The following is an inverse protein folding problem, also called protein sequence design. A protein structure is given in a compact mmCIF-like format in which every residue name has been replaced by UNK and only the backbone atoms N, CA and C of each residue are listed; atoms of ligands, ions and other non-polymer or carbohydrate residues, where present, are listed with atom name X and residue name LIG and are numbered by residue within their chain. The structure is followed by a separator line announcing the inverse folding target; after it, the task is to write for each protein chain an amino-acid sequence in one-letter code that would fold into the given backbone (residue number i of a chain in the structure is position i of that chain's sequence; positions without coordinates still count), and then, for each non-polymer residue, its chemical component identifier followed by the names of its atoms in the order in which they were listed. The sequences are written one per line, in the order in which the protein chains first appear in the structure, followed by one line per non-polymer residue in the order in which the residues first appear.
data_IF_953117954993
#
_entry.id   IF_953117954993
#
_cell.length_a   1.000
_cell.length_b   1.000
_cell.length_c   1.000
_cell.angle_alpha   90.00
_cell.angle_beta   90.00
_cell.angle_gamma   90.00
#
_symmetry.space_group_name_H-M   'P 1'
#
loop_
_entity.id
_entity.type
_entity.pdbx_description
1 polymer ?
#
# COMPACT_ATOMS: atom_id res chain seq x y z
N UNK A 1 4.45 -32.52 3.55
CA UNK A 1 3.13 -33.31 4.72
C UNK A 1 4.13 -33.06 5.87
N UNK A 2 4.26 -31.96 7.09
CA UNK A 2 4.93 -32.82 8.19
C UNK A 2 3.81 -32.84 9.01
N UNK A 3 5.02 -33.99 9.85
CA UNK A 3 4.18 -35.11 10.33
C UNK A 3 3.88 -34.52 11.71
N UNK A 4 2.88 -34.77 12.48
CA UNK A 4 2.67 -34.27 14.25
C UNK A 4 3.71 -34.45 14.51
N UNK A 5 4.80 -33.26 15.24
CA UNK A 5 6.11 -34.08 16.43
C UNK A 5 7.55 -34.16 15.23
N UNK A 6 7.33 -33.68 14.22
CA UNK A 6 8.45 -33.11 13.40
C UNK A 6 8.88 -31.81 14.07
N UNK A 7 10.75 -31.88 14.67
CA UNK A 7 11.09 -30.75 15.01
C UNK A 7 11.99 -29.61 14.22
N UNK A 8 10.91 -28.54 13.73
CA UNK A 8 11.26 -27.53 12.60
C UNK A 8 12.08 -27.07 13.04
N UNK A 9 12.64 -26.47 13.81
CA UNK A 9 13.92 -25.39 14.50
C UNK A 9 14.52 -25.96 16.08
N UNK A 10 15.78 -25.67 16.50
CA UNK A 10 16.08 -25.66 17.71
C UNK A 10 17.36 -25.14 17.68
N UNK A 11 16.58 -23.85 19.17
CA UNK A 11 17.49 -22.54 19.58
C UNK A 11 17.99 -22.74 21.19
N UNK A 12 19.38 -22.77 21.38
CA UNK A 12 19.82 -22.59 22.33
C UNK A 12 18.77 -21.75 23.15
N UNK A 13 18.21 -21.87 24.49
CA UNK A 13 17.55 -20.76 25.29
C UNK A 13 18.69 -20.60 26.59
N UNK A 14 18.77 -19.20 27.02
CA UNK A 14 19.53 -19.26 28.09
C UNK A 14 18.88 -20.25 29.37
N UNK A 15 19.88 -20.55 30.06
CA UNK A 15 19.85 -21.45 31.52
C UNK A 15 18.72 -20.48 32.34
N UNK A 16 18.22 -21.50 32.69
CA UNK A 16 16.53 -20.83 33.82
C UNK A 16 15.79 -20.15 32.73
N UNK A 17 15.23 -20.32 31.04
CA UNK A 17 14.42 -19.84 30.60
C UNK A 17 12.94 -20.82 31.05
N UNK A 18 12.79 -21.82 31.67
CA UNK A 18 11.71 -22.47 31.59
C UNK A 18 12.18 -23.82 33.13
N UNK A 19 11.43 -23.79 33.94
CA UNK A 19 11.21 -25.09 35.08
C UNK A 19 11.21 -26.05 34.81
N UNK A 20 11.72 -27.16 35.17
CA UNK A 20 11.11 -28.62 35.01
C UNK A 20 9.78 -28.65 35.17
N UNK A 21 9.11 -27.84 36.78
CA UNK A 21 7.54 -27.70 36.81
C UNK A 21 6.59 -27.42 35.40
N UNK A 22 7.14 -26.00 34.79
CA UNK A 22 6.50 -25.62 33.46
C UNK A 22 6.53 -26.47 32.29
N UNK A 23 7.97 -27.24 32.25
CA UNK A 23 7.79 -27.81 30.93
C UNK A 23 6.98 -29.58 31.34
N UNK A 24 6.85 -30.03 32.44
CA UNK A 24 5.89 -31.47 32.73
C UNK A 24 4.29 -31.08 32.72
N UNK A 25 4.07 -29.55 32.79
CA UNK A 25 2.62 -28.77 32.88
C UNK A 25 2.07 -29.27 31.29
N UNK A 26 3.29 -29.07 30.05
CA UNK A 26 2.71 -29.03 29.09
C UNK A 26 2.08 -30.08 28.72
N UNK A 27 0.82 -30.04 28.30
CA UNK A 27 -0.28 -31.70 28.12
C UNK A 27 0.39 -32.61 26.65
N UNK A 28 0.23 -34.00 26.83
CA UNK A 28 0.65 -34.78 25.80
C UNK A 28 -0.23 -34.72 24.81
N UNK A 29 -1.32 -34.13 24.89
CA UNK A 29 -2.60 -34.32 23.72
C UNK A 29 -2.62 -32.54 23.59
N UNK A 30 -2.71 -32.02 21.90
CA UNK A 30 -2.93 -31.05 21.87
C UNK A 30 -4.36 -30.39 22.72
N UNK A 31 -4.35 -29.09 22.98
CA UNK A 31 -5.47 -28.49 22.89
C UNK A 31 -6.29 -28.36 21.58
N UNK A 32 -7.82 -28.25 21.56
CA UNK A 32 -8.93 -28.60 20.54
C UNK A 32 -9.04 -26.83 19.78
N UNK A 33 -8.40 -26.96 18.39
CA UNK A 33 -8.84 -25.90 17.63
C UNK A 33 -10.21 -24.87 18.29
N UNK A 34 -10.39 -23.85 18.37
CA UNK A 34 -11.35 -22.76 18.41
C UNK A 34 -11.38 -21.50 17.96
N UNK A 35 -11.99 -21.57 16.94
CA UNK A 35 -12.21 -20.61 15.45
C UNK A 35 -12.81 -19.06 16.55
N UNK A 36 -13.20 -19.39 17.54
CA UNK A 36 -14.16 -18.34 18.81
C UNK A 36 -13.04 -17.71 19.63
N UNK A 37 -12.09 -18.45 19.98
CA UNK A 37 -10.64 -18.21 20.31
C UNK A 37 -9.86 -17.20 19.37
N UNK A 38 -9.94 -17.81 18.27
CA UNK A 38 -9.00 -16.69 16.95
C UNK A 38 -9.81 -15.83 16.81
N UNK A 39 -10.71 -15.25 16.99
CA UNK A 39 -11.76 -14.22 16.70
C UNK A 39 -11.89 -13.18 17.73
N UNK A 40 -11.84 -13.73 19.26
CA UNK A 40 -11.23 -12.98 20.55
C UNK A 40 -10.12 -12.51 20.17
N UNK A 41 -8.84 -12.98 19.77
CA UNK A 41 -7.59 -12.40 20.44
C UNK A 41 -7.22 -11.48 18.86
N UNK A 42 -8.18 -11.93 18.11
CA UNK A 42 -7.94 -10.62 16.90
C UNK A 42 -8.95 -9.17 17.21
N UNK A 43 -9.53 -9.77 18.26
CA UNK A 43 -10.71 -8.41 18.63
C UNK A 43 -9.90 -7.44 19.97
N UNK A 44 -9.21 -8.40 20.29
CA UNK A 44 -8.70 -7.60 21.46
C UNK A 44 -7.39 -7.13 21.14
N UNK A 45 -6.82 -7.60 20.40
CA UNK A 45 -5.52 -7.24 19.86
C UNK A 45 -5.19 -5.78 18.86
N UNK A 46 -6.65 -5.82 18.04
CA UNK A 46 -6.39 -5.60 16.68
C UNK A 46 -5.72 -6.05 15.18
N UNK A 47 -5.47 -7.21 15.70
CA UNK A 47 -4.82 -7.62 14.27
C UNK A 47 -5.96 -8.71 13.36
N UNK A 48 -5.35 -8.61 12.26
CA UNK A 48 -6.03 -9.50 11.63
C UNK A 48 -6.62 -10.30 12.07
N UNK A 49 -7.88 -11.07 11.11
CA UNK A 49 -8.35 -12.76 11.86
C UNK A 49 -7.11 -13.95 11.10
N UNK A 50 -6.19 -13.80 10.28
CA UNK A 50 -5.47 -14.53 9.80
C UNK A 50 -4.36 -14.87 10.84
N UNK A 51 -4.04 -13.05 10.88
CA UNK A 51 -2.20 -13.28 11.59
C UNK A 51 -2.69 -13.93 13.30
N UNK A 52 -3.99 -13.35 14.04
CA UNK A 52 -4.46 -13.87 15.23
C UNK A 52 -4.36 -15.66 15.01
N UNK A 53 -5.58 -15.95 14.14
CA UNK A 53 -5.74 -17.68 13.81
C UNK A 53 -3.83 -18.05 13.72
N UNK A 54 -2.89 -17.77 13.29
CA UNK A 54 -1.58 -18.61 13.15
C UNK A 54 -0.80 -18.24 14.19
N UNK A 55 -0.77 -16.76 15.17
CA UNK A 55 -0.09 -17.24 16.60
C UNK A 55 -1.07 -18.25 17.48
N UNK A 56 -2.68 -17.85 17.36
CA UNK A 56 -3.03 -19.00 18.35
C UNK A 56 -2.76 -20.62 18.34
N UNK A 57 -2.04 -20.76 16.97
CA UNK A 57 -2.09 -21.90 16.07
C UNK A 57 -0.48 -22.08 16.97
N UNK A 58 0.38 -21.47 17.04
CA UNK A 58 1.91 -21.61 17.43
C UNK A 58 2.63 -21.33 16.45
N UNK A 59 2.09 -20.40 15.18
CA UNK A 59 2.69 -20.59 13.84
C UNK A 59 3.52 -21.74 13.19
N UNK A 60 2.86 -22.32 12.93
CA UNK A 60 3.37 -23.84 12.15
C UNK A 60 3.57 -23.00 10.86
N UNK A 61 4.54 -23.78 10.40
CA UNK A 61 5.39 -23.59 9.10
C UNK A 61 5.74 -22.27 8.48
N UNK A 62 5.88 -21.61 9.63
CA UNK A 62 6.59 -19.73 9.87
C UNK A 62 7.33 -19.34 9.43
N UNK A 63 8.58 -20.32 9.10
CA UNK A 63 9.85 -20.25 8.16
C UNK A 63 10.03 -21.11 6.82
N UNK A 64 8.63 -21.50 6.84
CA UNK A 64 8.70 -21.95 5.43
C UNK A 64 8.86 -20.91 4.08
N UNK A 65 9.68 -21.68 2.87
CA UNK A 65 9.66 -20.80 1.56
C UNK A 65 8.78 -21.11 1.12
N UNK A 66 7.50 -21.77 0.97
CA UNK A 66 6.86 -21.98 0.39
C UNK A 66 5.10 -21.41 0.39
N UNK A 67 4.95 -20.93 -0.37
CA UNK A 67 3.30 -19.92 -0.50
C UNK A 67 2.28 -20.39 0.31
N UNK A 68 1.93 -22.02 -0.22
CA UNK A 68 1.41 -22.64 0.13
C UNK A 68 2.31 -23.20 1.21
N UNK A 69 2.40 -22.85 2.56
CA UNK A 69 3.23 -23.86 3.40
C UNK A 69 2.22 -24.55 4.83
N UNK A 70 1.15 -23.90 5.12
CA UNK A 70 -0.07 -24.80 5.61
C UNK A 70 -0.67 -26.68 4.96
N UNK A 71 -0.98 -25.74 3.63
CA UNK A 71 -1.78 -27.19 3.15
C UNK A 71 -3.07 -27.01 3.26
N UNK A 72 -4.01 -27.61 2.50
CA UNK A 72 -5.60 -27.72 2.76
C UNK A 72 -5.72 -27.52 3.59
N UNK A 73 -5.44 -28.87 4.59
CA UNK A 73 -6.07 -29.07 5.88
C UNK A 73 -6.51 -28.11 7.18
N UNK A 74 -5.09 -27.92 7.37
CA UNK A 74 -4.79 -26.69 8.31
C UNK A 74 -5.25 -25.50 7.86
N UNK A 75 -5.51 -24.80 6.31
CA UNK A 75 -6.24 -24.17 6.40
C UNK A 75 -7.91 -23.53 6.44
N UNK A 76 -8.29 -25.01 6.07
CA UNK A 76 -9.83 -25.42 6.25
C UNK A 76 -9.80 -25.23 7.85
N UNK A 77 -8.83 -26.02 8.86
CA UNK A 77 -8.99 -25.65 9.93
C UNK A 77 -9.45 -24.39 10.60
N UNK A 78 -8.33 -23.57 10.07
CA UNK A 78 -8.40 -22.55 10.77
C UNK A 78 -9.56 -21.31 10.04
N UNK A 79 -9.32 -21.80 8.81
CA UNK A 79 -10.73 -21.59 8.00
C UNK A 79 -10.06 -19.60 7.21
N UNK A 80 -8.44 -19.50 6.90
CA UNK A 80 -7.99 -18.65 5.85
C UNK A 80 -7.61 -19.64 4.47
N UNK A 81 -7.63 -18.37 3.72
CA UNK A 81 -7.37 -18.52 2.12
C UNK A 81 -5.23 -18.58 2.25
N UNK A 82 -5.31 -19.35 1.11
CA UNK A 82 -3.61 -18.89 0.98
C UNK A 82 -2.89 -17.93 0.69
N UNK A 83 -3.93 -16.86 0.24
CA UNK A 83 -3.03 -15.20 0.58
C UNK A 83 -3.16 -14.95 1.77
N UNK A 84 -4.47 -14.94 2.90
CA UNK A 84 -4.49 -14.70 3.96
C UNK A 84 -3.16 -15.10 5.13
N UNK A 85 -3.35 -16.71 4.86
CA UNK A 85 -1.99 -17.42 5.42
C UNK A 85 -0.53 -16.67 5.17
N UNK A 86 -0.24 -16.44 3.56
CA UNK A 86 0.74 -15.72 3.20
C UNK A 86 0.75 -14.48 3.71
N UNK A 87 0.20 -13.37 4.16
CA UNK A 87 0.28 -12.31 4.38
C UNK A 87 0.75 -12.50 6.22
N UNK A 88 -0.18 -13.12 6.69
CA UNK A 88 0.06 -13.12 7.89
C UNK A 88 0.97 -14.05 8.95
N UNK A 89 1.77 -14.37 7.63
CA UNK A 89 2.92 -14.87 7.96
C UNK A 89 4.20 -13.89 8.03
N UNK A 90 4.49 -12.99 6.48
CA UNK A 90 5.25 -12.23 6.24
C UNK A 90 5.01 -10.86 7.45
N UNK A 91 3.58 -10.64 8.30
CA UNK A 91 3.64 -10.09 9.49
C UNK A 91 4.04 -10.52 10.89
N UNK A 92 4.05 -11.90 10.73
CA UNK A 92 4.56 -12.34 12.11
C UNK A 92 6.16 -12.51 11.95
N UNK A 93 6.64 -12.54 10.59
CA UNK A 93 8.13 -12.89 10.42
C UNK A 93 8.77 -11.28 10.52
N UNK A 94 7.95 -10.40 10.59
CA UNK A 94 8.68 -8.95 11.51
C UNK A 94 9.29 -9.18 12.77
N UNK A 95 8.72 -9.96 13.31
CA UNK A 95 8.88 -10.07 14.71
C UNK A 95 10.05 -11.24 14.78
N UNK A 96 11.38 -10.56 15.92
CA UNK A 96 12.44 -11.54 15.67
C UNK A 96 12.11 -13.17 16.24
N UNK A 97 12.91 -13.81 16.26
CA UNK A 97 12.69 -15.14 16.85
C UNK A 97 12.55 -15.14 18.57
N UNK A 98 12.83 -14.12 19.32
CA UNK A 98 13.22 -14.04 20.75
C UNK A 98 11.95 -13.45 20.95
N UNK A 99 11.07 -11.99 20.26
CA UNK A 99 10.23 -11.58 20.04
C UNK A 99 8.92 -12.59 20.08
N UNK A 100 8.68 -13.29 19.01
CA UNK A 100 8.21 -14.87 18.99
C UNK A 100 7.71 -15.81 20.11
N UNK A 101 9.00 -15.72 20.31
CA UNK A 101 9.11 -16.95 21.85
C UNK A 101 8.71 -16.60 23.10
N UNK A 102 9.07 -15.28 23.18
CA UNK A 102 8.72 -14.84 24.48
C UNK A 102 6.80 -14.23 24.43
N UNK A 103 6.98 -13.72 23.51
CA UNK A 103 4.89 -13.63 23.43
C UNK A 103 4.41 -14.63 23.79
N UNK A 104 4.71 -16.28 23.15
CA UNK A 104 3.69 -17.51 23.50
C UNK A 104 4.55 -17.99 24.65
N UNK A 105 5.53 -17.30 25.66
CA UNK A 105 5.72 -17.73 26.71
C UNK A 105 4.93 -16.81 27.74
N UNK A 106 5.11 -15.91 27.49
CA UNK A 106 4.35 -14.71 28.36
C UNK A 106 2.66 -15.29 27.98
N UNK A 107 2.25 -15.65 27.16
CA UNK A 107 0.81 -16.26 26.93
C UNK A 107 0.16 -17.65 27.51
N UNK A 108 1.06 -18.57 27.93
CA UNK A 108 0.76 -19.82 28.89
C UNK A 108 0.23 -19.44 29.60
N UNK A 109 -0.92 -19.95 29.79
CA UNK A 109 -1.96 -19.87 30.40
C UNK A 109 -1.78 -21.32 31.81
N UNK A 110 -2.66 -21.54 32.87
CA UNK A 110 -2.68 -21.95 34.16
C UNK A 110 -2.94 -23.93 33.51
N UNK A 111 -4.03 -23.78 32.47
CA UNK A 111 -4.41 -24.62 31.66
C UNK A 111 -4.28 -24.44 29.64
N UNK A 112 -2.87 -24.99 29.42
CA UNK A 112 -3.06 -25.02 27.99
C UNK A 112 -4.23 -25.58 27.20
N UNK A 113 -5.14 -26.39 27.89
CA UNK A 113 -6.10 -26.67 26.99
C UNK A 113 -7.55 -26.31 26.52
N UNK A 114 -7.30 -24.51 27.32
CA UNK A 114 -8.18 -23.53 27.31
C UNK A 114 -7.91 -23.00 26.39
N UNK A 115 -8.33 -22.58 25.18
CA UNK A 115 -8.18 -21.91 23.96
C UNK A 115 -8.36 -20.53 23.99
N UNK A 116 -9.45 -20.33 24.75
CA UNK A 116 -9.66 -18.91 24.90
C UNK A 116 -8.58 -18.22 25.92
N UNK A 117 -8.03 -19.32 27.29
CA UNK A 117 -7.56 -18.27 28.43
C UNK A 117 -6.03 -18.03 27.90
N UNK A 118 -5.67 -19.00 26.47
CA UNK A 118 -4.56 -18.82 25.99
C UNK A 118 -4.37 -17.69 25.19
N UNK A 119 -5.90 -17.37 24.67
CA UNK A 119 -6.10 -15.98 23.85
C UNK A 119 -5.93 -14.80 24.13
N UNK A 120 -6.77 -14.95 25.77
CA UNK A 120 -6.71 -13.37 26.42
C UNK A 120 -5.03 -13.28 26.90
N UNK A 121 -4.29 -14.83 27.20
CA UNK A 121 -3.11 -14.37 27.63
C UNK A 121 -2.25 -14.07 26.24
N UNK A 122 -2.33 -14.02 25.08
CA UNK A 122 -2.06 -13.82 23.83
C UNK A 122 -1.70 -12.29 24.22
N UNK A 123 -3.30 -11.61 23.43
CA UNK A 123 -3.83 -11.04 24.01
C UNK A 123 -3.12 -9.73 24.34
N UNK A 124 -3.33 -10.36 25.75
CA UNK A 124 -2.49 -9.23 26.78
C UNK A 124 -0.91 -8.97 26.43
N UNK A 125 0.08 -9.88 26.26
CA UNK A 125 1.10 -10.22 26.29
C UNK A 125 1.54 -9.26 24.62
N UNK A 126 0.66 -9.57 24.18
CA UNK A 126 0.91 -8.54 22.38
C UNK A 126 0.47 -7.14 22.51
N UNK A 127 -0.48 -6.79 23.72
CA UNK A 127 -1.00 -6.04 23.86
C UNK A 127 0.29 -4.61 24.82
N UNK A 128 0.60 -5.63 25.52
CA UNK A 128 1.58 -5.05 26.39
C UNK A 128 2.78 -4.80 26.01
N UNK A 129 3.26 -5.67 24.82
CA UNK A 129 4.67 -5.34 23.95
C UNK A 129 4.07 -4.39 22.84
N UNK A 130 3.24 -4.43 22.13
CA UNK A 130 3.48 -3.55 20.61
C UNK A 130 2.39 -2.63 20.76
N UNK A 131 1.31 -2.76 21.76
CA UNK A 131 -0.27 -1.95 22.02
C UNK A 131 -0.92 -2.36 21.36
N UNK A 132 -2.29 -2.06 21.29
CA UNK A 132 -3.57 -2.56 20.55
C UNK A 132 -3.41 -1.89 19.61
N UNK A 133 -3.73 -2.20 18.10
CA UNK A 133 -4.35 -1.80 16.81
C UNK A 133 -5.98 -1.73 16.59
N UNK A 134 -5.30 -0.43 15.90
CA UNK A 134 -6.85 -0.35 15.09
C UNK A 134 -6.93 -1.45 13.89
N UNK A 135 -8.20 -2.05 14.17
CA UNK A 135 -8.98 -3.12 12.80
C UNK A 135 -8.85 -2.35 11.51
N UNK A 136 -8.32 -3.60 10.63
CA UNK A 136 -8.31 -2.95 9.43
C UNK A 136 -9.83 -3.79 8.89
N UNK A 137 -10.19 -2.88 7.73
CA UNK A 137 -11.15 -3.74 6.90
C UNK A 137 -10.45 -4.74 6.29
N UNK A 138 -11.12 -6.24 6.31
CA UNK A 138 -10.49 -7.33 5.58
C UNK A 138 -10.52 -7.09 4.03
N UNK A 139 -11.80 -6.71 3.31
CA UNK A 139 -11.71 -5.90 1.73
C UNK A 139 -10.84 -5.36 1.72
N UNK A 140 -10.02 -4.58 2.07
CA UNK A 140 -9.60 -3.15 2.21
C UNK A 140 -8.13 -4.09 2.06
N UNK A 141 -8.19 -4.98 3.38
CA UNK A 141 -6.60 -5.95 3.00
C UNK A 141 -6.80 -6.64 1.63
N UNK A 142 -7.37 -7.37 1.35
CA UNK A 142 -7.17 -7.97 0.03
C UNK A 142 -6.60 -7.62 -0.90
N UNK A 143 -7.40 -6.22 -1.26
CA UNK A 143 -7.75 -4.99 -2.08
C UNK A 143 -6.42 -4.46 -2.18
N UNK A 144 -6.01 -3.75 -1.65
CA UNK A 144 -4.36 -3.01 -1.16
C UNK A 144 -3.46 -3.85 -1.66
N UNK A 145 -3.54 -5.03 -1.88
CA UNK A 145 -2.11 -6.56 -2.02
C UNK A 145 -2.17 -5.90 -3.74
N UNK A 146 -3.13 -5.51 -4.59
CA UNK A 146 -2.81 -5.04 -5.87
C UNK A 146 -1.80 -3.65 -6.05
N UNK A 147 -1.57 -3.25 -4.96
CA UNK A 147 -0.50 -2.12 -5.20
C UNK A 147 0.82 -2.79 -4.88
N UNK A 148 1.12 -4.16 -4.94
CA UNK A 148 2.23 -5.09 -4.44
C UNK A 148 2.77 -3.52 -3.52
N UNK A 149 2.87 -3.26 -2.00
CA UNK A 149 3.34 -2.58 -1.47
C UNK A 149 4.92 -2.66 -0.61
N UNK A 150 5.47 -2.56 -0.85
CA UNK A 150 6.87 -2.86 0.18
C UNK A 150 6.65 -3.16 1.37
N UNK A 151 6.10 -2.13 1.93
CA UNK A 151 5.64 -2.75 3.33
C UNK A 151 4.88 -3.86 3.54
N UNK A 152 4.12 -4.28 4.79
CA UNK A 152 3.30 -5.56 4.61
C UNK A 152 2.08 -4.21 4.56
N UNK A 153 1.25 -5.34 4.07
CA UNK A 153 -0.18 -4.55 3.80
C UNK A 153 -0.94 -4.37 4.81
N UNK A 154 -1.12 -4.84 6.49
CA UNK A 154 -1.58 -4.84 7.18
C UNK A 154 -1.22 -3.35 7.71
N UNK A 155 0.60 -3.11 7.74
CA UNK A 155 0.92 -1.69 8.57
C UNK A 155 1.05 -0.64 7.41
N UNK A 156 0.62 -0.35 6.21
CA UNK A 156 -0.08 0.48 5.18
C UNK A 156 -1.25 0.58 5.49
N UNK A 157 -2.07 -0.29 5.58
CA UNK A 157 -3.59 0.29 6.04
C UNK A 157 -3.88 0.71 7.43
N UNK A 158 -2.87 0.15 8.13
CA UNK A 158 -2.65 1.35 9.80
C UNK A 158 -2.49 2.40 9.87
N UNK A 159 -1.59 2.86 9.00
CA UNK A 159 -1.00 4.29 8.25
C UNK A 159 -2.50 5.23 7.89
N UNK A 160 -3.13 4.18 7.01
CA UNK A 160 -4.56 5.45 6.95
C UNK A 160 -5.63 4.72 8.07
N UNK A 161 -5.32 4.10 8.52
CA UNK A 161 -6.62 3.59 10.00
C UNK A 161 -6.56 4.57 11.36
N UNK A 162 -5.36 4.62 11.63
CA UNK A 162 -4.94 5.29 12.96
C UNK A 162 -3.61 6.08 12.78
N UNK A 163 -3.80 6.97 11.47
CA UNK A 163 -2.25 8.00 11.27
C UNK A 163 -1.36 8.12 12.57
N UNK A 164 -1.97 9.23 13.34
CA UNK A 164 -1.69 9.68 14.88
C UNK A 164 -1.10 8.91 15.54
N UNK A 165 -1.41 7.50 15.36
CA UNK A 165 -0.89 6.44 16.35
C UNK A 165 0.12 5.71 15.69
N UNK A 166 0.43 5.67 14.11
CA UNK A 166 1.91 5.22 14.23
C UNK A 166 2.78 6.22 13.98
N UNK A 167 4.03 5.08 14.70
CA UNK A 167 5.71 6.14 14.83
C UNK A 167 5.69 6.22 13.07
N UNK A 168 5.70 5.84 11.97
CA UNK A 168 6.39 5.86 10.67
C UNK A 168 5.58 7.06 10.30
N UNK A 169 4.64 7.72 10.98
CA UNK A 169 3.85 8.94 10.74
C UNK A 169 4.31 9.93 11.41
N UNK A 170 4.48 9.63 12.94
CA UNK A 170 4.66 10.70 14.12
C UNK A 170 6.01 10.67 14.52
N UNK A 171 7.29 9.86 14.44
CA UNK A 171 8.39 9.76 14.78
C UNK A 171 9.12 10.83 14.03
N UNK A 172 9.99 11.64 14.20
CA UNK A 172 10.46 12.45 13.74
C UNK A 172 11.95 11.70 13.18
N UNK A 173 12.34 11.75 11.77
CA UNK A 173 13.55 10.78 11.70
C UNK A 173 14.98 11.85 11.80
N UNK A 174 15.93 11.90 12.39
CA UNK A 174 17.24 12.47 12.49
C UNK A 174 17.96 11.24 11.64
N UNK A 175 18.18 11.58 10.69
CA UNK A 175 19.07 10.20 10.18
C UNK A 175 20.33 10.93 9.66
N UNK A 176 21.37 10.07 10.14
CA UNK A 176 22.74 10.14 9.52
C UNK A 176 23.46 8.84 8.60
N UNK A 177 24.32 9.46 7.81
CA UNK A 177 24.50 7.69 6.79
C UNK A 177 25.75 7.28 7.75
N UNK A 178 25.81 5.83 7.90
CA UNK A 178 26.60 4.92 8.00
C UNK A 178 27.50 4.34 7.27
N UNK A 179 28.49 3.35 7.30
CA UNK A 179 28.93 2.43 6.67
C UNK A 179 28.85 0.91 6.88
N UNK A 180 28.08 0.13 6.72
CA UNK A 180 28.52 -1.19 6.99
C UNK A 180 29.97 -1.87 7.18
N UNK A 181 30.54 -3.42 7.66
CA UNK A 181 31.58 -3.73 7.77
C UNK A 181 32.24 -4.21 6.38
N UNK A 182 30.79 -4.12 5.55
CA UNK A 182 30.69 -4.81 3.99
C UNK A 182 30.92 -3.10 2.91
N UNK A 183 31.04 -2.28 3.44
CA UNK A 183 30.90 -1.29 3.09
C UNK A 183 30.07 -1.01 1.98
N UNK A 184 28.88 -1.30 2.16
CA UNK A 184 27.81 -0.56 2.12
C UNK A 184 27.18 0.51 3.05
N UNK A 185 26.65 1.95 2.09
CA UNK A 185 25.81 2.98 3.38
C UNK A 185 24.34 2.73 3.36
N UNK A 186 24.04 3.02 4.36
CA UNK A 186 22.58 2.82 4.91
C UNK A 186 22.45 4.36 6.01
N UNK A 187 20.74 4.33 6.29
CA UNK A 187 20.45 5.39 7.17
C UNK A 187 20.73 4.63 8.42
N UNK A 188 21.44 5.48 9.43
CA UNK A 188 21.45 4.88 10.78
C UNK A 188 20.53 6.24 11.35
N UNK A 189 20.01 5.75 12.63
CA UNK A 189 18.82 6.26 13.57
C UNK A 189 17.39 6.89 12.95
N UNK A 190 16.34 6.94 13.67
CA UNK A 190 15.96 7.47 12.92
C UNK A 190 14.94 6.69 12.83
N UNK A 191 13.37 6.79 12.17
CA UNK A 191 12.51 6.04 12.23
C UNK A 191 12.95 6.12 10.56
N UNK A 192 12.56 4.72 9.34
CA UNK A 192 12.64 4.77 8.39
C UNK A 192 11.36 5.45 7.94
N UNK A 193 11.60 6.44 6.44
CA UNK A 193 10.42 6.60 5.60
C UNK A 193 9.87 6.28 4.16
N UNK A 194 11.28 6.07 3.52
CA UNK A 194 11.38 6.13 2.26
C UNK A 194 10.04 4.99 1.59
N UNK A 195 9.96 3.98 2.67
CA UNK A 195 9.16 2.48 1.65
C UNK A 195 7.65 3.33 2.10
N UNK A 196 7.45 3.49 3.03
CA UNK A 196 6.39 4.09 3.74
C UNK A 196 5.92 5.14 3.00
N UNK A 197 6.54 6.44 2.85
CA UNK A 197 6.01 7.52 1.37
C UNK A 197 5.59 7.45 0.16
N UNK A 198 6.08 6.00 -0.32
CA UNK A 198 6.04 5.57 -1.36
C UNK A 198 4.92 4.37 -1.53
N UNK A 199 4.13 3.86 -0.38
CA UNK A 199 3.21 2.66 -0.29
C UNK A 199 2.45 4.00 -0.10
N UNK A 200 2.41 5.05 0.68
CA UNK A 200 1.37 6.07 1.68
C UNK A 200 0.97 6.82 0.23
N UNK A 201 1.57 7.11 -0.81
CA UNK A 201 1.17 7.93 -1.88
C UNK A 201 0.51 6.70 -2.51
N UNK A 202 0.80 5.35 -2.71
CA UNK A 202 0.25 4.64 -3.70
C UNK A 202 -1.35 4.81 -2.91
N UNK A 203 -1.68 4.52 -1.92
CA UNK A 203 -2.62 3.86 -1.16
C UNK A 203 -3.61 4.96 -0.89
N UNK A 204 -2.85 5.97 -1.06
CA UNK A 204 -4.30 7.43 -0.95
C UNK A 204 -4.72 7.37 -2.20
N UNK A 205 -3.88 7.48 -3.41
CA UNK A 205 -4.70 7.98 -4.90
C UNK A 205 -5.32 6.07 -5.10
N UNK A 206 -5.00 5.01 -4.39
CA UNK A 206 -5.84 3.79 -4.43
C UNK A 206 -6.95 4.11 -3.75
N UNK A 207 -7.06 4.60 -2.26
CA UNK A 207 -8.16 4.72 -1.38
C UNK A 207 -9.56 5.47 -2.15
N UNK A 208 -8.83 6.62 -2.99
CA UNK A 208 -9.76 7.47 -3.70
C UNK A 208 -10.43 6.89 -4.54
N UNK A 209 -9.28 5.88 -5.48
CA UNK A 209 -9.84 5.11 -6.68
C UNK A 209 -10.77 4.14 -6.90
N UNK A 210 -11.00 3.40 -5.87
CA UNK A 210 -11.24 2.03 -5.72
C UNK A 210 -12.13 1.94 -4.67
N UNK A 211 -12.18 2.52 -3.41
CA UNK A 211 -13.45 2.69 -2.11
C UNK A 211 -14.46 3.60 -2.63
N UNK A 212 -15.47 3.06 -2.40
CA UNK A 212 -16.77 4.38 -1.97
C UNK A 212 -16.51 5.27 -0.81
N UNK A 213 -17.16 5.94 -1.19
CA UNK A 213 -17.11 7.32 -0.29
C UNK A 213 -18.25 6.63 1.20
N UNK A 214 -17.46 7.37 2.27
CA UNK A 214 -18.20 6.85 3.36
C UNK A 214 -17.38 5.92 4.01
N UNK A 215 -15.95 4.64 2.60
CA UNK A 215 -15.07 4.22 3.63
C UNK A 215 -14.48 4.56 4.93
N UNK A 216 -14.11 3.65 6.08
CA UNK A 216 -13.40 4.19 7.05
C UNK A 216 -12.11 4.68 7.48
N UNK A 217 -11.20 4.23 5.89
CA UNK A 217 -9.83 4.55 5.76
C UNK A 217 -10.07 6.04 4.89
N UNK A 218 -11.09 6.48 4.53
CA UNK A 218 -11.29 8.01 4.14
C UNK A 218 -11.24 9.07 5.06
N UNK A 219 -11.95 8.58 5.97
CA UNK A 219 -11.81 9.79 7.29
C UNK A 219 -10.82 10.02 7.71
N UNK A 220 -9.21 9.49 7.38
CA UNK A 220 -7.95 9.57 8.34
C UNK A 220 -7.22 10.14 7.08
N UNK A 221 -7.60 9.93 5.79
CA UNK A 221 -6.78 9.72 4.93
C UNK A 221 -5.85 11.73 4.33
N UNK A 222 -6.78 12.88 5.30
CA UNK A 222 -6.47 14.06 5.49
C UNK A 222 -5.38 14.25 6.17
N UNK A 223 -5.73 13.33 7.98
CA UNK A 223 -4.87 13.54 8.83
C UNK A 223 -3.16 12.84 8.60
N UNK A 224 -3.50 11.26 7.75
CA UNK A 224 -2.21 10.64 7.60
C UNK A 224 -1.11 11.85 6.60
N UNK A 225 -2.17 12.05 5.38
CA UNK A 225 -1.12 13.26 4.17
C UNK A 225 -0.48 14.48 4.80
N UNK A 226 -1.08 14.95 6.48
CA UNK A 226 -0.68 16.08 7.11
C UNK A 226 0.79 15.83 7.74
N UNK A 227 0.26 14.43 8.44
CA UNK A 227 1.55 13.88 9.35
C UNK A 227 2.67 13.24 8.29
N UNK A 228 2.30 12.75 7.14
CA UNK A 228 3.57 12.52 6.24
C UNK A 228 4.08 13.84 5.70
N UNK A 229 3.34 15.21 5.20
CA UNK A 229 4.12 16.50 4.82
C UNK A 229 5.02 16.89 5.82
N UNK A 230 4.31 16.78 7.31
CA UNK A 230 5.36 17.12 8.59
C UNK A 230 6.82 16.45 8.43
N UNK A 231 6.50 15.16 8.31
CA UNK A 231 7.65 14.67 8.00
C UNK A 231 8.47 14.57 6.96
N UNK A 232 8.10 15.11 5.60
CA UNK A 232 8.69 15.58 4.32
C UNK A 232 9.08 16.69 4.84
N UNK A 233 9.16 17.54 5.36
CA UNK A 233 9.17 19.12 5.69
C UNK A 233 10.81 18.65 6.84
N UNK A 234 10.68 17.90 7.31
CA UNK A 234 11.56 17.48 8.36
C UNK A 234 13.33 17.85 7.69
N UNK A 235 14.22 18.67 8.47
CA UNK A 235 15.46 19.19 7.71
C UNK A 235 16.71 17.98 7.74
N UNK A 236 16.52 17.16 8.53
CA UNK A 236 17.44 15.91 9.15
C UNK A 236 16.78 14.59 8.55
N UNK A 237 15.22 14.78 7.73
CA UNK A 237 15.09 13.60 7.47
C UNK A 237 15.85 13.36 5.65
N UNK A 238 16.52 11.89 5.60
CA UNK A 238 17.13 11.37 4.79
C UNK A 238 16.27 9.96 3.89
N UNK A 239 16.54 10.37 2.99
CA UNK A 239 15.55 9.28 2.11
C UNK A 239 16.63 8.98 0.87
N UNK A 240 16.32 7.55 0.94
CA UNK A 240 17.26 7.05 0.02
C UNK A 240 16.78 7.13 -1.53
N UNK A 241 17.90 7.55 -2.18
CA UNK A 241 16.95 7.01 -3.84
C UNK A 241 17.67 5.92 -4.26
N UNK A 242 18.58 5.19 -3.93
CA UNK A 242 19.65 3.71 -4.75
C UNK A 242 20.83 4.38 -5.33
N UNK A 243 20.96 3.47 -5.82
CA UNK A 243 22.34 3.15 -6.64
C UNK A 243 22.55 4.11 -7.79
N UNK A 244 22.79 5.03 -8.27
CA UNK A 244 23.12 5.19 -9.76
C UNK A 244 24.38 5.29 -10.31
N UNK A 245 24.52 5.00 -11.95
CA UNK A 245 26.08 5.22 -12.38
C UNK A 245 25.74 6.55 -12.81
N UNK A 246 27.16 7.24 -11.94
CA UNK A 246 27.30 8.75 -12.17
C UNK A 246 28.49 8.85 -12.78
N UNK A 247 29.40 8.10 -13.42
CA UNK A 247 30.32 8.56 -13.84
C UNK A 247 31.79 8.35 -13.05
N UNK A 248 32.78 9.49 -13.42
CA UNK A 248 33.39 9.37 -12.36
C UNK A 248 33.44 9.63 -11.27
N UNK A 249 34.44 10.07 -10.19
CA UNK A 249 34.61 10.95 -8.83
C UNK A 249 34.49 12.46 -9.64
N UNK A 250 35.22 12.79 -10.83
CA UNK A 250 34.92 14.20 -11.19
C UNK A 250 33.73 14.41 -11.26
N UNK A 251 32.87 13.53 -12.65
CA UNK A 251 31.65 13.77 -12.55
C UNK A 251 30.49 13.75 -11.48
N UNK A 252 30.80 13.10 -10.66
CA UNK A 252 30.15 13.43 -9.19
C UNK A 252 30.37 14.72 -8.62
N UNK A 253 31.44 15.23 -8.43
CA UNK A 253 32.05 16.26 -7.58
C UNK A 253 31.54 17.53 -8.55
N UNK A 254 31.59 17.60 -9.95
CA UNK A 254 31.20 18.60 -11.08
C UNK A 254 29.42 18.39 -10.74
N UNK A 255 29.13 17.52 -10.40
CA UNK A 255 27.19 17.67 -10.10
C UNK A 255 27.12 18.08 -9.16
N UNK A 256 27.48 17.65 -7.78
CA UNK A 256 27.48 18.15 -6.46
C UNK A 256 28.23 18.42 -5.57
N UNK A 257 29.43 18.96 -6.16
CA UNK A 257 30.37 20.07 -5.72
C UNK A 257 31.26 18.88 -4.30
N UNK A 258 32.00 19.52 -3.68
CA UNK A 258 33.51 19.22 -3.51
C UNK A 258 33.38 18.59 -1.90
N UNK A 259 31.62 19.32 -0.92
CA UNK A 259 31.96 19.53 0.22
C UNK A 259 31.51 18.51 0.97
N UNK A 260 31.92 17.58 2.02
CA UNK A 260 32.31 16.26 2.47
C UNK A 260 30.90 16.68 3.13
N UNK A 261 30.07 15.28 3.54
CA UNK A 261 29.11 14.91 3.93
C UNK A 261 30.07 14.97 6.01
N UNK A 262 29.24 16.02 6.88
CA UNK A 262 29.81 15.58 7.76
C UNK A 262 31.64 15.49 7.69
N UNK A 263 32.63 14.77 8.40
CA UNK A 263 33.48 14.38 8.18
C UNK A 263 33.92 13.35 7.27
N UNK A 264 32.75 12.42 6.51
CA UNK A 264 33.36 11.60 5.63
C UNK A 264 33.81 11.99 4.05
N UNK A 265 35.04 12.41 4.06
CA UNK A 265 35.65 12.09 2.84
C UNK A 265 35.31 11.53 1.13
N UNK A 266 34.44 10.55 1.89
CA UNK A 266 33.44 9.24 0.53
C UNK A 266 32.34 10.22 0.20
N UNK A 267 31.65 10.76 0.93
CA UNK A 267 30.15 11.29 0.83
C UNK A 267 30.36 12.24 0.28
N UNK A 268 29.70 13.88 -0.71
CA UNK A 268 29.38 14.61 -1.13
C UNK A 268 27.80 15.02 -0.74
N UNK A 269 28.09 16.34 -0.29
CA UNK A 269 27.01 17.25 0.26
C UNK A 269 26.65 18.14 -0.06
N UNK A 270 25.29 18.11 -1.28
CA UNK A 270 25.24 19.82 -1.24
C UNK A 270 24.16 20.42 -1.20
N UNK A 271 23.62 20.18 -0.26
CA UNK A 271 22.10 20.20 0.90
C UNK A 271 21.23 19.65 0.35
N UNK A 272 20.97 19.31 -0.69
CA UNK A 272 19.57 18.72 -1.27
C UNK A 272 20.22 16.97 -1.25
N UNK A 273 21.13 16.91 -1.68
CA UNK A 273 21.45 15.16 -2.10
C UNK A 273 22.74 15.17 -0.88
N UNK A 274 22.74 14.06 -0.77
CA UNK A 274 24.26 13.35 0.23
C UNK A 274 24.46 12.30 -0.99
N UNK A 275 25.89 12.44 -1.26
CA UNK A 275 26.22 10.88 -2.46
C UNK A 275 27.69 10.23 -2.51
N UNK A 276 27.64 9.15 -2.57
CA UNK A 276 29.23 8.63 -2.53
C UNK A 276 29.80 8.40 -3.76
N UNK A 277 31.31 9.01 -3.66
CA UNK A 277 32.00 9.30 -4.67
C UNK A 277 32.71 8.37 -5.35
N UNK A 278 31.94 7.01 -6.16
CA UNK A 278 32.21 6.52 -6.74
C UNK A 278 31.66 5.70 -7.92
N UNK A 279 31.84 5.26 -8.43
CA UNK A 279 31.40 4.63 -10.05
C UNK A 279 29.55 4.34 -9.93
N UNK A 280 29.55 4.02 -9.21
CA UNK A 280 27.73 3.43 -9.19
C UNK A 280 27.42 4.08 -7.21
N UNK A 281 27.33 5.40 -7.48
CA UNK A 281 26.81 6.34 -6.30
C UNK A 281 25.90 6.21 -5.74
N UNK A 282 25.67 5.66 -4.36
CA UNK A 282 24.68 5.50 -3.48
C UNK A 282 24.29 7.06 -3.33
N UNK A 283 22.85 7.64 -3.71
CA UNK A 283 22.22 8.62 -2.97
C UNK A 283 21.30 8.76 -2.48
N UNK A 284 21.48 10.10 -1.27
CA UNK A 284 20.23 10.17 -0.78
C UNK A 284 19.69 11.57 -0.60
N UNK A 285 18.66 11.99 -0.29
CA UNK A 285 18.02 13.30 -0.38
C UNK A 285 17.44 13.73 0.79
N UNK A 286 17.00 15.08 0.85
CA UNK A 286 16.43 15.43 1.95
C UNK A 286 15.22 16.21 1.45
N UNK A 287 13.92 15.58 1.66
CA UNK A 287 13.14 16.24 0.90
C UNK A 287 11.98 17.66 1.18
N UNK A 288 12.60 17.86 2.73
CA UNK A 288 12.44 19.66 2.70
C UNK A 288 13.29 20.77 2.01
N UNK A 289 14.25 19.90 1.15
CA UNK A 289 14.97 20.69 0.43
C UNK A 289 14.34 20.43 -1.52
N UNK A 290 13.42 19.62 -1.69
CA UNK A 290 13.18 20.07 -2.33
C UNK A 290 12.11 20.53 -3.52
N UNK A 291 12.63 21.33 -4.82
CA UNK A 291 11.72 22.20 -4.74
C UNK A 291 11.69 22.43 -6.65
N UNK A 292 11.89 23.71 -6.71
CA UNK A 292 11.64 23.82 -8.73
C UNK A 292 13.30 24.03 -9.22
N UNK A 293 13.77 23.67 -8.33
CA UNK A 293 15.14 24.42 -9.07
C UNK A 293 16.32 23.59 -9.54
N UNK A 294 17.73 23.58 -10.50
CA UNK A 294 17.84 22.41 -11.03
C UNK A 294 18.22 21.53 -10.66
N UNK A 295 18.72 21.41 -9.24
CA UNK A 295 18.94 20.04 -8.73
C UNK A 295 17.93 19.10 -8.52
N UNK A 296 16.51 19.73 -7.86
CA UNK A 296 16.03 18.94 -7.88
C UNK A 296 15.29 18.05 -8.89
N UNK A 297 15.26 19.04 -10.19
CA UNK A 297 14.77 18.67 -11.86
C UNK A 297 15.90 17.22 -12.03
N UNK A 298 17.03 17.70 -11.73
CA UNK A 298 17.91 16.81 -11.98
C UNK A 298 17.70 15.21 -10.89
N UNK A 299 17.54 15.41 -9.60
CA UNK A 299 16.91 14.15 -9.09
C UNK A 299 15.85 13.56 -9.67
N UNK A 300 14.68 14.42 -10.68
CA UNK A 300 13.56 13.85 -11.01
C UNK A 300 13.74 13.05 -12.15
N UNK A 301 15.12 13.63 -12.61
CA UNK A 301 15.43 12.80 -13.98
C UNK A 301 16.00 11.81 -13.85
N UNK A 302 16.61 11.03 -12.70
CA UNK A 302 17.15 10.01 -12.27
C UNK A 302 15.96 8.77 -12.21
N UNK A 303 14.68 9.11 -11.96
CA UNK A 303 13.35 8.43 -12.41
C UNK A 303 13.06 7.69 -10.99
N UNK A 304 13.62 7.64 -9.80
CA UNK A 304 13.61 7.28 -8.62
C UNK A 304 11.86 7.52 -7.80
N UNK A 305 10.99 6.24 -7.87
CA UNK A 305 9.47 6.17 -7.57
C UNK A 305 9.78 7.21 -6.14
N UNK A 306 10.74 6.97 -5.28
CA UNK A 306 10.32 8.10 -4.17
C UNK A 306 10.23 9.22 -4.42
N UNK A 307 11.55 10.22 -5.31
CA UNK A 307 11.26 11.44 -5.58
C UNK A 307 9.61 11.85 -6.26
N UNK A 308 8.77 10.82 -6.82
CA UNK A 308 7.48 11.09 -7.60
C UNK A 308 6.64 10.99 -6.25
N UNK A 309 6.80 10.12 -5.53
CA UNK A 309 5.93 9.95 -4.10
C UNK A 309 5.84 10.96 -3.27
N UNK A 310 7.19 11.59 -2.98
CA UNK A 310 7.24 13.18 -2.26
C UNK A 310 6.95 14.04 -3.18
N UNK A 311 6.48 14.41 -4.36
CA UNK A 311 6.09 14.97 -4.83
C UNK A 311 4.42 14.64 -5.32
N UNK A 312 4.61 13.48 -4.87
CA UNK A 312 3.27 13.16 -5.25
C UNK A 312 2.24 14.08 -3.61
N UNK A 313 2.81 13.41 -2.33
CA UNK A 313 2.35 13.38 -0.85
C UNK A 313 2.49 15.07 -1.02
N UNK A 314 3.19 16.34 -1.92
CA UNK A 314 3.32 17.77 -1.21
C UNK A 314 2.47 18.17 -2.47
N UNK A 315 1.79 17.66 -3.50
CA UNK A 315 1.40 18.09 -4.55
C UNK A 315 -0.43 18.45 -3.96
N UNK A 316 -0.55 19.60 -4.44
CA UNK A 316 -2.18 20.18 -4.97
C UNK A 316 -3.34 18.94 -5.12
N UNK A 317 -2.83 18.45 -5.97
CA UNK A 317 -3.78 17.55 -6.50
C UNK A 317 -3.46 16.23 -5.27
N UNK A 318 -3.14 16.14 -4.55
CA UNK A 318 -3.18 14.82 -3.56
C UNK A 318 -3.86 16.07 -1.95
N UNK A 319 -3.32 17.36 -2.03
CA UNK A 319 -4.65 17.60 -1.01
C UNK A 319 -6.17 17.83 -1.56
N UNK A 320 -6.42 18.41 -3.44
CA UNK A 320 -7.83 18.32 -3.37
C UNK A 320 -8.22 16.51 -3.17
N UNK A 321 -7.49 15.47 -3.34
CA UNK A 321 -7.73 14.33 -3.30
C UNK A 321 -8.45 14.30 -1.71
N UNK A 322 -7.58 14.28 -0.99
CA UNK A 322 -8.18 14.34 0.88
C UNK A 322 -9.04 15.28 1.17
N UNK A 323 -9.65 16.74 0.37
CA UNK A 323 -10.46 17.33 1.09
C UNK A 323 -11.24 16.55 0.35
N UNK A 324 -11.65 16.24 -1.07
CA UNK A 324 -12.55 15.65 -1.67
C UNK A 324 -12.95 14.13 -0.86
N UNK A 325 -12.06 13.42 -0.50
CA UNK A 325 -12.31 12.24 0.40
C UNK A 325 -12.98 12.37 1.46
N UNK A 326 -12.63 13.99 2.13
CA UNK A 326 -13.49 14.34 3.57
C UNK A 326 -15.28 14.02 3.29
N UNK A 327 -15.56 14.54 2.43
CA UNK A 327 -16.94 15.36 1.92
C UNK A 327 -17.84 13.92 0.92
N UNK A 328 -17.12 13.01 0.85
CA UNK A 328 -17.86 12.56 -0.64
C UNK A 328 -18.67 11.43 0.12
N UNK A 329 -19.89 11.40 -0.76
CA UNK A 329 -21.03 10.39 0.06
C UNK A 329 -21.01 9.15 0.53
N UNK A 330 -21.74 8.77 1.47
CA UNK A 330 -21.57 7.53 1.20
C UNK A 330 -22.34 6.95 0.48
N UNK A 331 -21.24 5.50 -0.07
CA UNK A 331 -21.71 4.49 -1.26
C UNK A 331 -21.63 5.35 -2.68
N UNK A 332 -21.00 6.36 -2.70
CA UNK A 332 -21.05 7.34 -3.79
C UNK A 332 -19.47 6.73 -4.29
N UNK A 333 -19.41 7.27 -5.40
CA UNK A 333 -17.76 6.96 -6.24
C UNK A 333 -17.75 8.23 -7.24
N UNK A 334 -16.69 8.76 -7.19
CA UNK A 334 -16.16 10.11 -7.98
C UNK A 334 -15.79 9.66 -9.25
N UNK A 335 -15.98 8.12 -9.57
CA UNK A 335 -15.84 7.93 -10.84
C UNK A 335 -17.26 7.57 -11.71
N UNK A 336 -18.11 7.76 -10.56
CA UNK A 336 -19.66 8.67 -11.64
C UNK A 336 -19.38 10.13 -11.64
N UNK A 337 -19.15 10.50 -12.96
CA UNK A 337 -19.30 12.07 -12.97
C UNK A 337 -20.63 13.00 -12.80
N UNK A 338 -21.61 12.29 -12.48
CA UNK A 338 -22.84 12.87 -11.71
C UNK A 338 -22.89 12.90 -10.42
N UNK A 339 -21.69 13.00 -9.83
CA UNK A 339 -21.78 12.76 -8.45
C UNK A 339 -20.20 14.45 -8.21
N UNK A 340 -19.38 14.00 -9.14
CA UNK A 340 -18.83 15.31 -9.00
C UNK A 340 -18.54 15.87 -10.41
N UNK A 341 -19.33 16.20 -11.31
CA UNK A 341 -19.45 16.80 -12.51
C UNK A 341 -20.68 16.92 -13.20
N UNK A 342 -21.68 17.21 -12.96
CA UNK A 342 -23.35 17.01 -13.24
C UNK A 342 -23.39 18.03 -14.70
N UNK A 343 -22.65 19.29 -14.77
CA UNK A 343 -22.66 19.89 -15.21
C UNK A 343 -22.14 19.38 -16.66
N UNK A 344 -21.33 18.97 -16.47
CA UNK A 344 -19.92 18.46 -17.35
C UNK A 344 -20.90 17.22 -18.39
N UNK A 345 -21.66 16.52 -17.49
CA UNK A 345 -22.50 15.06 -18.28
C UNK A 345 -23.89 15.86 -19.25
N UNK A 346 -24.30 16.63 -18.34
CA UNK A 346 -25.12 17.64 -19.23
C UNK A 346 -24.52 18.11 -20.40
N UNK A 347 -23.30 18.65 -20.16
CA UNK A 347 -22.93 19.55 -21.43
C UNK A 347 -22.23 18.06 -22.66
N UNK A 348 -22.01 17.25 -22.04
CA UNK A 348 -21.20 15.82 -23.02
C UNK A 348 -22.41 15.31 -23.53
N UNK A 349 -23.80 15.36 -23.09
CA UNK A 349 -25.26 14.89 -23.27
C UNK A 349 -25.76 15.19 -24.39
N UNK A 350 -25.24 17.06 -24.45
CA UNK A 350 -25.66 17.80 -25.08
C UNK A 350 -24.79 17.75 -27.02
N UNK A 351 -23.63 17.64 -26.52
CA UNK A 351 -22.88 17.98 -28.04
C UNK A 351 -22.70 16.67 -28.68
N UNK A 352 -22.72 15.56 -27.56
CA UNK A 352 -22.87 14.04 -28.15
C UNK A 352 -24.13 13.85 -28.81
N UNK A 353 -25.07 14.56 -28.61
CA UNK A 353 -26.79 14.22 -28.75
C UNK A 353 -27.22 13.01 -28.14
N UNK A 354 -27.00 12.87 -26.90
CA UNK A 354 -27.60 12.00 -26.23
C UNK A 354 -27.59 11.77 -24.94
N UNK A 355 -28.52 10.98 -24.34
CA UNK A 355 -29.18 11.07 -22.71
C UNK A 355 -28.46 10.91 -21.75
N UNK A 356 -28.68 11.64 -20.35
CA UNK A 356 -27.34 11.70 -19.21
C UNK A 356 -26.73 10.03 -19.22
N UNK A 357 -27.33 8.88 -19.15
CA UNK A 357 -26.46 7.57 -19.32
C UNK A 357 -25.77 7.35 -20.47
N UNK A 358 -26.08 7.38 -21.67
CA UNK A 358 -25.09 7.27 -22.78
C UNK A 358 -23.74 8.03 -22.42
N UNK A 359 -23.97 9.69 -22.15
CA UNK A 359 -22.88 11.05 -21.94
C UNK A 359 -22.27 10.04 -20.27
N UNK A 360 -22.52 9.74 -19.27
CA UNK A 360 -22.20 9.71 -18.36
C UNK A 360 -21.34 8.24 -18.54
N UNK A 361 -21.98 7.40 -19.41
CA UNK A 361 -20.71 6.28 -19.71
C UNK A 361 -19.69 6.36 -20.93
N UNK A 362 -20.20 7.60 -21.65
CA UNK A 362 -19.49 7.74 -22.53
C UNK A 362 -17.90 8.52 -21.93
N UNK A 363 -17.67 9.73 -21.07
CA UNK A 363 -16.78 10.29 -20.07
C UNK A 363 -16.25 9.17 -19.41
N UNK A 364 -16.93 8.00 -18.69
CA UNK A 364 -16.28 7.03 -17.53
C UNK A 364 -15.34 6.19 -18.97
N UNK A 365 -15.62 5.72 -20.00
CA UNK A 365 -14.26 5.59 -21.26
C UNK A 365 -13.75 6.37 -21.93
N UNK A 366 -13.50 7.50 -22.09
CA UNK A 366 -12.69 8.69 -21.92
C UNK A 366 -11.58 8.54 -20.68
N UNK A 367 -12.26 8.76 -19.23
CA UNK A 367 -11.26 9.15 -18.55
C UNK A 367 -10.70 8.60 -17.69
N UNK A 368 -11.11 7.43 -17.51
CA UNK A 368 -11.28 6.29 -15.93
C UNK A 368 -10.25 5.11 -16.64
N UNK A 369 -9.34 5.10 -15.84
CA UNK A 369 -8.28 3.68 -15.47
C UNK A 369 -9.07 2.64 -16.31
N UNK A 370 -9.87 2.35 -15.14
CA UNK A 370 -10.21 0.66 -15.37
C UNK A 370 -11.62 0.53 -15.35
N UNK A 371 -12.42 1.50 -16.48
CA UNK A 371 -13.85 1.55 -16.69
C UNK A 371 -14.60 -0.32 -17.10
N UNK A 372 -13.95 -1.20 -16.30
CA UNK A 372 -14.63 -2.87 -16.64
C UNK A 372 -16.28 -2.38 -16.37
N UNK A 373 -17.21 -3.16 -16.62
CA UNK A 373 -18.55 -3.55 -17.11
C UNK A 373 -18.66 -3.70 -15.71
N UNK A 374 -18.06 -4.10 -15.29
CA UNK A 374 -18.27 -4.97 -13.38
C UNK A 374 -18.15 -3.39 -12.45
N UNK A 375 -16.96 -2.58 -12.64
CA UNK A 375 -16.30 -1.65 -12.30
C UNK A 375 -17.57 -0.09 -12.58
N UNK A 376 -18.10 0.11 -14.05
CA UNK A 376 -19.20 0.61 -14.06
C UNK A 376 -20.70 0.64 -13.81
N UNK A 377 -20.89 -0.43 -13.47
CA UNK A 377 -22.23 -0.77 -12.71
C UNK A 377 -21.99 -0.55 -11.66
N UNK A 378 -21.11 -1.04 -10.80
CA UNK A 378 -20.91 -0.43 -9.21
C UNK A 378 -21.26 0.86 -9.09
N UNK A 379 -20.16 1.67 -9.55
CA UNK A 379 -20.01 2.96 -9.75
C UNK A 379 -21.22 3.91 -10.05
N UNK A 380 -21.96 3.45 -11.18
CA UNK A 380 -23.32 4.02 -11.42
C UNK A 380 -24.37 3.89 -10.40
N UNK A 381 -24.40 2.51 -10.23
CA UNK A 381 -25.86 2.01 -9.27
C UNK A 381 -26.29 1.24 -10.43
N UNK A 382 -26.12 0.64 -11.28
CA UNK A 382 -26.63 0.26 -12.62
C UNK A 382 -27.14 -1.20 -12.93
N UNK A 383 -28.14 -1.19 -13.48
CA UNK A 383 -28.48 -2.88 -13.66
C UNK A 383 -27.58 -3.17 -15.25
N UNK A 384 -27.32 -4.82 -14.92
CA UNK A 384 -27.23 -5.27 -16.35
C UNK A 384 -27.73 -3.81 -17.73
N UNK A 385 -28.83 -4.44 -17.38
CA UNK A 385 -29.62 -4.03 -19.00
C UNK A 385 -29.69 -2.21 -18.97
N UNK A 386 -29.57 -1.30 -17.84
CA UNK A 386 -29.15 -0.26 -18.18
C UNK A 386 -28.39 0.47 -18.82
N UNK A 387 -27.33 -0.28 -18.21
CA UNK A 387 -25.78 -0.49 -19.01
C UNK A 387 -26.13 -1.05 -20.14
N UNK A 388 -26.30 -1.95 -20.50
CA UNK A 388 -26.24 -2.17 -21.96
C UNK A 388 -27.25 -1.04 -22.93
N UNK A 389 -28.34 -0.83 -22.34
CA UNK A 389 -28.92 0.24 -23.05
C UNK A 389 -28.22 1.69 -23.58
N UNK A 390 -27.39 1.45 -22.35
CA UNK A 390 -26.66 3.55 -22.61
C UNK A 390 -25.58 3.04 -23.33
N UNK A 391 -24.82 1.95 -23.52
CA UNK A 391 -23.82 1.34 -24.22
C UNK A 391 -24.73 1.30 -25.69
N UNK A 392 -25.54 0.81 -25.70
CA UNK A 392 -26.22 0.52 -27.74
C UNK A 392 -26.21 1.84 -28.73
N UNK A 393 -26.65 3.42 -27.42
CA UNK A 393 -27.03 4.44 -27.62
C UNK A 393 -25.78 5.42 -28.37
N UNK A 394 -24.52 4.76 -27.54
CA UNK A 394 -23.13 4.90 -27.72
C UNK A 394 -22.81 4.54 -29.20
N UNK A 395 -23.81 3.14 -29.35
CA UNK A 395 -22.58 2.19 -30.41
C UNK A 395 -23.36 2.61 -31.71
N UNK A 396 -24.96 2.70 -31.19
CA UNK A 396 -25.82 3.71 -32.60
C UNK A 396 -25.21 4.88 -32.81
N UNK A 397 -24.92 5.77 -32.47
CA UNK A 397 -24.29 6.84 -32.51
C UNK A 397 -22.93 6.51 -33.48
N UNK A 398 -21.95 5.82 -33.03
CA UNK A 398 -20.73 5.53 -33.63
C UNK A 398 -19.76 6.30 -32.54
N UNK A 399 -19.94 6.50 -31.44
CA UNK A 399 -19.19 7.01 -30.53
C UNK A 399 -18.21 6.28 -30.23
N UNK A 400 -18.59 4.70 -30.14
CA UNK A 400 -17.73 3.84 -29.33
C UNK A 400 -17.94 2.79 -30.44
N UNK A 401 -16.47 2.09 -30.35
CA UNK A 401 -17.36 0.47 -31.21
C UNK A 401 -17.12 -0.83 -30.44
N UNK A 402 -17.58 -1.83 -30.94
CA UNK A 402 -17.21 -3.35 -29.87
C UNK A 402 -16.28 -3.76 -30.69
N UNK A 403 -15.61 -3.94 -29.46
CA UNK A 403 -14.27 -4.84 -29.67
C UNK A 403 -14.04 -6.02 -28.74
N UNK A 404 -12.92 -7.27 -28.97
CA UNK A 404 -12.39 -7.72 -28.01
C UNK A 404 -10.91 -7.49 -28.15
N UNK A 405 -10.56 -7.13 -26.58
CA UNK A 405 -9.74 -6.15 -26.11
C UNK A 405 -9.22 -7.67 -24.90
N UNK A 406 -8.23 -7.45 -24.74
CA UNK A 406 -7.01 -8.84 -23.61
C UNK A 406 -7.21 -8.03 -22.48
N UNK A 407 -8.07 -8.88 -21.46
CA UNK A 407 -8.11 -8.48 -20.02
C UNK A 407 -8.91 -7.01 -19.80
N UNK A 408 -9.61 -6.34 -20.61
CA UNK A 408 -10.37 -5.27 -20.51
C UNK A 408 -11.41 -4.91 -19.81
N UNK A 409 -12.15 -6.38 -19.61
CA UNK A 409 -13.09 -6.89 -18.54
C UNK A 409 -14.18 -5.86 -19.46
N UNK A 410 -14.60 -5.48 -20.63
CA UNK A 410 -15.66 -4.45 -20.97
C UNK A 410 -16.09 -5.17 -22.67
N UNK A 411 -16.81 -4.49 -23.62
CA UNK A 411 -16.81 -4.64 -25.00
C UNK A 411 -17.04 -3.47 -25.60
N UNK A 412 -17.08 -2.42 -25.10
CA UNK A 412 -17.14 -1.46 -25.79
C UNK A 412 -16.23 -0.01 -25.23
N UNK A 413 -15.20 -0.14 -26.41
CA UNK A 413 -14.36 0.89 -26.78
C UNK A 413 -14.80 2.79 -27.91
N UNK A 414 -13.15 3.48 -27.28
CA UNK A 414 -13.25 4.93 -27.61
C UNK A 414 -12.83 4.37 -29.16
N UNK A 415 -13.06 4.96 -30.16
CA UNK A 415 -12.14 4.90 -31.63
C UNK A 415 -10.53 4.66 -31.36
N UNK A 416 -9.60 4.45 -31.65
CA UNK A 416 -8.58 5.12 -31.38
C UNK A 416 -7.24 3.88 -30.93
N UNK A 417 -5.97 3.94 -30.81
CA UNK A 417 -4.85 2.82 -30.33
C UNK A 417 -5.22 2.88 -28.91
N UNK A 418 -4.14 1.39 -29.04
CA UNK A 418 -4.57 1.01 -27.74
C UNK A 418 -3.10 0.70 -26.86
N UNK A 419 -2.73 1.01 -25.80
CA UNK A 419 -1.47 0.84 -24.66
C UNK A 419 -1.80 -0.69 -24.43
N UNK A 420 -1.05 -1.69 -24.52
CA UNK A 420 -0.54 -2.51 -23.37
C UNK A 420 -0.08 -2.31 -22.12
N UNK A 421 -0.64 -3.04 -21.46
CA UNK A 421 0.00 -3.13 -19.72
C UNK A 421 0.28 -4.21 -19.17
N UNK A 422 1.35 -4.30 -18.33
CA UNK A 422 1.55 -5.86 -17.44
C UNK A 422 0.34 -5.81 -15.88
N UNK A 423 0.39 -6.89 -15.86
CA UNK A 423 -0.81 -6.66 -14.13
C UNK A 423 0.02 -6.27 -13.01
N UNK A 424 -0.11 -5.43 -12.63
CA UNK A 424 -1.47 -4.98 -11.92
C UNK A 424 -2.75 -4.22 -12.72
N UNK A 425 -2.18 -3.61 -13.77
CA UNK A 425 -2.44 -2.30 -14.14
C UNK A 425 -3.08 -3.32 -15.64
N UNK A 426 -4.36 -2.26 -16.11
CA UNK A 426 -5.04 -2.99 -17.24
C UNK A 426 -4.78 -2.44 -18.69
N UNK A 427 -4.71 -2.52 -19.90
CA UNK A 427 -4.52 -2.05 -21.05
C UNK A 427 -5.54 -1.39 -20.96
N UNK A 428 -5.20 0.04 -21.55
CA UNK A 428 -6.08 0.93 -21.88
C UNK A 428 -6.16 1.70 -22.99
N UNK A 429 -7.17 2.92 -23.39
CA UNK A 429 -7.09 3.42 -24.80
C UNK A 429 -5.83 4.48 -24.67
N UNK A 430 -4.90 4.41 -25.75
CA UNK A 430 -3.81 5.19 -25.76
C UNK A 430 -4.06 6.72 -25.60
N UNK A 431 -5.12 7.56 -25.50
CA UNK A 431 -5.33 8.76 -25.48
C UNK A 431 -5.16 9.38 -23.95
N UNK A 432 -5.80 8.33 -23.21
CA UNK A 432 -5.47 8.67 -21.48
C UNK A 432 -4.17 8.60 -20.97
N UNK A 433 -3.38 8.41 -21.74
CA UNK A 433 -1.53 8.55 -21.58
C UNK A 433 -1.57 10.20 -21.26
N UNK A 434 -2.19 10.62 -21.58
CA UNK A 434 -2.00 12.89 -21.12
C UNK A 434 -2.72 13.02 -19.64
N UNK A 435 -3.47 11.69 -19.77
CA UNK A 435 -4.27 12.20 -18.21
C UNK A 435 -3.31 11.57 -17.04
N UNK A 436 -2.61 10.64 -17.44
CA UNK A 436 -1.62 9.79 -16.25
C UNK A 436 -0.60 9.54 -16.34
N UNK A 437 0.31 9.58 -15.20
CA UNK A 437 1.32 8.45 -15.17
C UNK A 437 1.31 7.67 -15.33
N UNK A 438 1.69 7.22 -16.88
CA UNK A 438 2.10 5.32 -16.94
C UNK A 438 3.67 4.76 -16.70
N UNK A 439 4.52 5.86 -16.28
CA UNK A 439 5.68 4.95 -15.52
C UNK A 439 5.36 4.37 -14.37
N UNK A 440 4.07 4.82 -13.64
CA UNK A 440 4.51 4.12 -12.59
C UNK A 440 4.24 2.67 -12.29
N UNK A 441 4.24 1.66 -11.15
CA UNK A 441 4.24 0.33 -11.06
C UNK A 441 2.88 0.20 -11.37
N UNK A 442 1.80 0.67 -10.35
CA UNK A 442 0.97 0.82 -10.34
C UNK A 442 0.01 2.34 -10.95
N UNK A 443 -0.94 1.90 -11.85
CA UNK A 443 -1.39 3.69 -12.47
C UNK A 443 -2.72 3.98 -11.87
N UNK A 444 -2.48 5.19 -11.39
CA UNK A 444 -3.49 5.96 -10.19
C UNK A 444 -3.59 6.91 -10.74
N UNK A 445 -5.01 7.65 -9.91
CA UNK A 445 -4.88 9.37 -10.32
C UNK A 445 -4.07 9.57 -9.30
N UNK A 446 -3.60 11.31 -9.92
CA UNK A 446 -3.05 11.82 -9.09
C UNK A 446 -3.62 13.46 -8.72
N UNK A 447 -4.77 13.63 -9.09
CA UNK A 447 -5.88 14.67 -8.59
C UNK A 447 -6.93 14.45 -8.93
N UNK A 448 -8.15 15.15 -8.15
CA UNK A 448 -9.23 14.41 -8.33
C UNK A 448 -10.31 14.13 -9.49
N UNK A 449 -10.79 12.84 -9.73
CA UNK A 449 -11.31 12.40 -11.24
C UNK A 449 -12.51 13.38 -11.63
N UNK A 450 -12.58 14.69 -11.11
CA UNK A 450 -13.85 15.76 -11.51
C UNK A 450 -12.74 16.52 -12.71
N UNK A 451 -11.80 16.84 -11.88
CA UNK A 451 -10.69 17.32 -12.35
C UNK A 451 -10.36 16.58 -13.95
N UNK A 452 -9.83 15.44 -14.06
CA UNK A 452 -9.33 14.43 -15.35
C UNK A 452 -10.30 13.91 -16.12
N UNK A 453 -11.81 13.92 -15.72
CA UNK A 453 -12.87 14.26 -16.91
C UNK A 453 -13.40 16.10 -17.19
N UNK A 454 -12.54 16.85 -16.67
CA UNK A 454 -13.01 18.05 -17.38
C UNK A 454 -11.59 18.10 -18.50
N UNK A 455 -10.82 17.79 -18.22
CA UNK A 455 -9.49 17.45 -19.09
C UNK A 455 -9.76 16.63 -20.00
N UNK A 456 -9.95 15.38 -20.10
CA UNK A 456 -10.34 14.52 -20.85
C UNK A 456 -11.48 15.00 -22.05
N UNK A 457 -12.40 15.66 -21.47
CA UNK A 457 -13.33 16.30 -22.12
C UNK A 457 -13.08 17.44 -23.19
N UNK A 458 -12.20 17.96 -22.15
CA UNK A 458 -11.78 19.35 -23.23
C UNK A 458 -11.01 18.58 -24.15
N UNK A 459 -10.03 17.79 -24.49
CA UNK A 459 -8.72 16.89 -25.24
C UNK A 459 -9.80 16.36 -26.71
N UNK A 460 -11.08 16.32 -26.12
CA UNK A 460 -11.90 15.80 -27.54
C UNK A 460 -12.69 17.39 -28.32
N UNK A 461 -12.30 18.18 -27.96
CA UNK A 461 -12.98 19.11 -28.90
C UNK A 461 -12.07 20.11 -29.51
#
# INVERSE_FOLDING_TARGET
AVRPGELVDVEEVASGWATRERLAAVPEEPAPWDRDAADLLARETGLGRATAALLLAGLPGLDSWTRDFLGPGVRDLLGITTAEAAAAREELRELSLPQRRDLLDAAVPDDLRDPTALARGLAAAWIERFGRRVPVPEDALAAVTTLQPDIPATRLLGLLVAPAETPELTADGTHTIATTSYGHLYLRAGTPFGEVATDLAAAIAWAYAFLPGGHPLHARIPQALELARQRLDHDALLLELGAQHLGTRADVVKLFGDRPYADNPELVDDGLTVVSVEEWASLFFRPARLGQDTRSAALRSLGSGIVRAVDLLCSPGYAAIAERLAVLPDGSWDADPRAGTPDLVAEAGKVLGVDEDPATLYLQLLTLLEPTDRNVRAWNGWTPARHRKAGAVLLERGLVVEAKRERAGRKLFLPGSWTKAKAPNLPLESSKAELYDLSASRFLPDRPLPELFALAWEGTR
#
